data_IF_942947643739
#
_entry.id   IF_942947643739
#
_cell.length_a   1.000
_cell.length_b   1.000
_cell.length_c   1.000
_cell.angle_alpha   90.00
_cell.angle_beta   90.00
_cell.angle_gamma   90.00
#
_symmetry.space_group_name_H-M   'P 1'
#
loop_
_entity.id
_entity.type
_entity.pdbx_description
1 polymer ?
#
# COMPACT_ATOMS: atom_id res chain seq x y z
N UNK A 1 1.43 -13.04 7.50
CA UNK A 1 2.09 -11.67 6.93
C UNK A 1 3.44 -11.06 7.89
N UNK A 2 4.15 -10.73 7.45
CA UNK A 2 5.46 -10.50 8.11
C UNK A 2 4.99 -9.48 8.95
N UNK A 3 4.02 -8.85 8.74
CA UNK A 3 3.96 -7.36 9.46
C UNK A 3 2.83 -7.15 9.83
N UNK A 4 2.57 -7.94 10.70
CA UNK A 4 1.03 -8.62 11.30
C UNK A 4 -0.17 -7.48 10.91
N UNK A 5 -0.47 -7.23 9.84
CA UNK A 5 -1.95 -6.89 8.97
C UNK A 5 -2.12 -8.15 8.01
N UNK A 6 -3.31 -8.44 7.91
CA UNK A 6 -4.11 -9.52 7.12
C UNK A 6 -4.49 -8.30 5.66
N UNK A 7 -3.90 -9.74 4.58
CA UNK A 7 -3.83 -8.91 3.67
C UNK A 7 -5.22 -8.50 3.15
N UNK A 8 -6.82 -9.29 3.98
CA UNK A 8 -8.12 -8.64 3.65
C UNK A 8 -8.46 -7.41 4.64
N UNK A 9 -7.67 -7.13 5.40
CA UNK A 9 -7.47 -6.15 6.08
C UNK A 9 -7.22 -4.79 5.71
N UNK A 10 -5.93 -5.26 4.53
CA UNK A 10 -5.52 -4.23 3.30
C UNK A 10 -6.04 -3.97 1.90
N UNK A 11 -7.33 -4.91 1.87
CA UNK A 11 -7.95 -4.58 0.50
C UNK A 11 -8.63 -2.99 0.72
N UNK A 12 -9.46 -2.85 1.45
CA UNK A 12 -9.82 -1.20 1.79
C UNK A 12 -9.33 -0.17 1.13
N UNK A 13 -7.93 -0.36 1.20
CA UNK A 13 -6.54 0.42 0.81
C UNK A 13 -7.09 1.06 -0.53
N UNK A 14 -7.24 0.17 -1.84
CA UNK A 14 -7.44 0.57 -2.81
C UNK A 14 -8.76 1.02 -2.97
N UNK A 15 -9.63 1.03 -1.91
CA UNK A 15 -11.06 2.15 -2.42
C UNK A 15 -10.81 3.25 -1.91
N UNK A 16 -9.58 3.40 -0.80
CA UNK A 16 -9.58 5.05 -0.68
C UNK A 16 -8.91 6.16 -1.80
N UNK A 17 -10.09 6.71 -2.10
CA UNK A 17 -9.91 7.66 -2.90
C UNK A 17 -8.76 8.70 -2.78
N UNK A 18 -8.12 8.91 -2.01
CA UNK A 18 -6.92 9.45 -1.81
C UNK A 18 -5.71 9.08 -1.26
N UNK A 19 -5.78 7.77 -1.07
CA UNK A 19 -4.93 6.92 -1.37
C UNK A 19 -3.42 7.32 -1.73
N UNK A 20 -2.10 7.54 -1.73
CA UNK A 20 -0.66 7.96 -2.40
C UNK A 20 -0.52 6.79 -3.05
N UNK A 21 0.11 6.28 -4.61
CA UNK A 21 0.65 5.38 -5.35
C UNK A 21 1.95 6.13 -5.94
N UNK A 22 2.85 5.07 -5.32
CA UNK A 22 4.07 5.14 -5.75
C UNK A 22 5.11 4.03 -6.64
N UNK A 23 5.88 4.13 -7.62
CA UNK A 23 6.06 3.49 -8.09
C UNK A 23 7.38 2.70 -7.20
N UNK A 24 7.63 1.36 -6.79
CA UNK A 24 8.71 0.95 -5.82
C UNK A 24 10.09 0.48 -7.06
N UNK A 25 10.97 1.18 -7.62
CA UNK A 25 11.80 0.85 -8.15
C UNK A 25 12.83 0.91 -7.35
N UNK A 26 13.31 0.66 -6.26
CA UNK A 26 14.81 0.88 -5.50
C UNK A 26 15.86 -0.77 -5.63
N UNK A 27 14.52 -1.78 -6.23
CA UNK A 27 15.57 -2.99 -6.94
C UNK A 27 14.99 -3.52 -7.90
N UNK A 28 15.86 -4.66 -8.44
CA UNK A 28 15.22 -5.19 -9.54
C UNK A 28 15.04 -6.29 -9.38
N UNK A 29 13.53 -6.07 -9.17
CA UNK A 29 12.59 -7.08 -8.49
C UNK A 29 12.14 -7.93 -9.54
N UNK A 30 12.81 -8.14 -10.70
CA UNK A 30 11.68 -8.68 -11.79
C UNK A 30 10.46 -9.05 -12.14
N UNK A 31 10.10 -8.12 -11.30
CA UNK A 31 8.78 -7.38 -12.08
C UNK A 31 8.21 -6.13 -11.17
N UNK A 32 7.16 -5.15 -12.02
CA UNK A 32 6.81 -3.79 -10.99
C UNK A 32 6.45 -3.75 -10.07
N UNK A 33 6.76 -2.98 -9.41
CA UNK A 33 6.40 -2.75 -7.83
C UNK A 33 5.47 -1.85 -7.16
N UNK A 34 5.02 -1.80 -6.93
CA UNK A 34 4.19 -0.56 -6.17
C UNK A 34 3.97 -0.04 -4.83
N UNK A 35 3.85 0.66 -4.32
CA UNK A 35 3.83 1.35 -2.92
C UNK A 35 2.50 2.07 -3.06
N UNK A 36 1.34 1.48 -2.17
CA UNK A 36 0.26 2.42 -2.07
C UNK A 36 0.00 3.50 -0.13
N UNK A 37 -0.19 3.79 -0.01
CA UNK A 37 -0.80 4.38 1.42
C UNK A 37 -1.65 5.02 1.19
N UNK A 38 -2.98 4.51 1.79
CA UNK A 38 -4.09 4.65 2.11
C UNK A 38 -4.72 4.74 2.85
N UNK A 39 -6.25 4.71 3.99
CA UNK A 39 -7.15 4.61 4.93
C UNK A 39 -7.07 2.96 4.27
N UNK A 40 -7.70 2.19 5.13
CA UNK A 40 -8.34 0.84 5.39
C UNK A 40 -9.05 0.68 6.69
N UNK A 41 -10.29 0.86 6.80
CA UNK A 41 -10.79 1.18 8.07
C UNK A 41 -10.68 2.31 8.98
N UNK A 42 -9.73 2.19 9.84
CA UNK A 42 -9.30 3.38 11.21
C UNK A 42 -8.03 3.54 11.31
N UNK A 43 -7.63 2.58 10.44
CA UNK A 43 -5.68 2.85 10.40
C UNK A 43 -4.87 3.10 8.73
N UNK A 44 -3.95 3.67 8.81
CA UNK A 44 -3.11 4.01 7.47
C UNK A 44 -2.74 3.18 7.26
N UNK A 45 -2.36 2.48 6.08
CA UNK A 45 -1.33 1.02 5.81
C UNK A 45 -0.80 1.36 4.76
N UNK A 46 0.40 0.92 4.63
CA UNK A 46 1.55 0.60 3.57
C UNK A 46 0.81 -0.79 2.88
N UNK A 47 0.61 -0.25 1.51
CA UNK A 47 0.97 -1.65 1.32
C UNK A 47 1.81 -1.70 -0.49
N UNK A 48 2.22 -2.76 -0.58
CA UNK A 48 3.40 -2.79 -1.40
C UNK A 48 2.02 -4.16 -2.86
N UNK A 49 1.98 -3.66 -3.74
CA UNK A 49 1.72 -4.68 -4.62
C UNK A 49 2.44 -5.05 -6.27
N UNK A 50 1.51 -5.64 -6.99
CA UNK A 50 2.41 -5.85 -8.39
C UNK A 50 0.56 -5.87 -8.87
N UNK A 51 1.14 -5.37 -10.28
CA UNK A 51 0.18 -5.70 -11.01
C UNK A 51 0.10 -6.76 -12.44
N UNK A 52 -0.94 -7.64 -12.19
CA UNK A 52 -0.54 -8.69 -13.59
C UNK A 52 -2.07 -8.84 -14.22
N UNK A 53 -2.01 -8.24 -15.51
CA UNK A 53 -3.12 -8.24 -16.18
C UNK A 53 -4.47 -7.07 -15.44
N UNK A 54 -5.41 -7.75 -15.15
CA UNK A 54 -6.69 -7.16 -14.24
C UNK A 54 -6.39 -7.49 -13.14
N UNK A 55 -5.52 -8.12 -12.52
CA UNK A 55 -4.65 -9.01 -10.97
C UNK A 55 -4.08 -7.87 -10.64
N UNK A 56 -4.59 -7.25 -9.31
CA UNK A 56 -3.61 -6.63 -8.20
C UNK A 56 -3.63 -7.79 -7.29
N UNK A 57 -2.23 -8.14 -7.18
CA UNK A 57 -1.69 -8.81 -6.14
C UNK A 57 -0.56 -8.07 -4.97
N UNK A 58 -1.57 -8.66 -3.53
CA UNK A 58 -0.74 -8.01 -2.57
C UNK A 58 0.46 -8.64 -2.18
N UNK A 59 1.85 -7.78 -1.75
CA UNK A 59 3.02 -8.47 -1.83
C UNK A 59 3.18 -8.60 -0.19
N UNK A 60 3.14 -7.06 0.23
CA UNK A 60 2.98 -6.77 1.53
C UNK A 60 2.30 -6.07 2.00
N UNK A 61 1.79 -5.90 3.58
CA UNK A 61 0.58 -4.64 3.84
C UNK A 61 1.54 -4.92 5.76
N UNK A 62 1.35 -3.39 5.80
CA UNK A 62 1.94 -2.64 7.47
C UNK A 62 1.54 -1.64 7.69
N UNK A 63 0.87 -1.37 8.93
CA UNK A 63 1.05 0.06 9.58
C UNK A 63 1.53 1.04 9.22
N UNK A 64 1.31 2.22 7.95
CA UNK A 64 1.83 3.25 7.99
C UNK A 64 3.34 3.71 8.79
N UNK A 65 4.18 4.00 8.58
CA UNK A 65 5.04 5.08 9.41
C UNK A 65 4.87 6.36 9.98
N UNK A 66 5.21 6.60 10.92
CA UNK A 66 4.75 8.27 11.23
C UNK A 66 4.70 8.86 10.09
N UNK A 67 6.28 8.96 9.04
CA UNK A 67 6.46 9.61 7.79
C UNK A 67 5.33 9.79 7.26
N UNK A 68 5.32 8.47 6.63
CA UNK A 68 4.03 8.18 5.46
C UNK A 68 2.70 8.37 5.93
N UNK A 69 2.38 8.36 7.72
CA UNK A 69 0.74 9.15 7.93
C UNK A 69 0.85 10.37 7.45
N UNK A 70 1.94 11.17 7.89
CA UNK A 70 1.72 12.39 7.91
C UNK A 70 2.13 12.79 6.43
N UNK A 71 2.62 12.42 5.03
CA UNK A 71 2.14 12.08 4.13
C UNK A 71 0.99 12.21 3.15
N UNK A 72 0.52 10.89 4.01
CA UNK A 72 -0.82 10.64 3.46
C UNK A 72 -1.57 12.11 3.75
N UNK A 73 -2.01 12.48 5.03
CA UNK A 73 -2.78 13.63 5.70
C UNK A 73 -1.79 15.08 5.29
N UNK A 74 -1.04 15.30 4.60
CA UNK A 74 -0.76 16.59 4.10
C UNK A 74 -1.52 16.47 2.23
N UNK A 75 -1.15 15.69 1.92
CA UNK A 75 -1.40 15.32 0.15
C UNK A 75 -3.01 14.50 0.34
N UNK A 76 -3.93 14.74 1.15
CA UNK A 76 -5.52 13.93 1.00
C UNK A 76 -6.04 16.01 1.04
#
# INVERSE_FOLDING_TARGET
>A
TKHGVPFDDALPVFLDVNRLDRYDGREEYGEDRFLTIGLADDFELTVTYTLRGDTTRIISARKATRHEQLEYWKNR
#
